data_IF_737629719726
#
_entry.id   IF_737629719726
#
_cell.length_a   1.000
_cell.length_b   1.000
_cell.length_c   1.000
_cell.angle_alpha   90.00
_cell.angle_beta   90.00
_cell.angle_gamma   90.00
#
_symmetry.space_group_name_H-M   'P 1'
#
loop_
_entity.id
_entity.type
_entity.pdbx_description
1 polymer ?
#
# COMPACT_ATOMS: atom_id res chain seq x y z
N UNK A 1 -12.23 12.26 -20.71
CA UNK A 1 -12.00 11.60 -19.27
C UNK A 1 -11.24 10.31 -20.00
N UNK A 2 -10.07 9.89 -19.00
CA UNK A 2 -9.49 8.37 -19.57
C UNK A 2 -9.86 7.18 -20.19
N UNK A 3 -11.52 6.97 -19.31
CA UNK A 3 -11.99 5.80 -19.84
C UNK A 3 -13.52 6.03 -19.66
N UNK A 4 -14.36 5.13 -20.93
CA UNK A 4 -15.41 5.40 -20.30
C UNK A 4 -16.34 4.69 -19.13
N UNK A 5 -16.77 5.37 -18.03
CA UNK A 5 -16.89 4.67 -17.29
C UNK A 5 -18.48 3.63 -16.80
N UNK A 6 -19.37 3.64 -18.34
CA UNK A 6 -19.95 2.28 -18.76
C UNK A 6 -19.74 1.50 -18.87
N UNK A 7 -18.32 1.58 -19.39
CA UNK A 7 -17.46 0.15 -20.40
C UNK A 7 -16.55 -0.27 -19.14
N UNK A 8 -16.83 -0.21 -18.00
CA UNK A 8 -15.77 -0.28 -16.39
C UNK A 8 -16.50 -0.93 -15.22
N UNK A 9 -16.21 -1.75 -14.28
CA UNK A 9 -16.48 -1.93 -13.34
C UNK A 9 -15.64 -1.93 -12.49
N UNK A 10 -15.70 -1.47 -10.90
CA UNK A 10 -14.68 -1.58 -9.92
C UNK A 10 -15.30 -2.75 -9.35
N UNK A 11 -14.27 -3.48 -9.13
CA UNK A 11 -14.25 -4.48 -8.39
C UNK A 11 -13.20 -4.31 -7.04
N UNK A 12 -13.40 -5.04 -6.03
CA UNK A 12 -12.75 -5.22 -4.60
C UNK A 12 -12.01 -6.18 -4.74
N UNK A 13 -10.77 -5.55 -4.47
CA UNK A 13 -9.11 -5.99 -4.74
C UNK A 13 -9.04 -5.70 -2.76
N UNK A 14 -9.59 -5.44 -1.97
CA UNK A 14 -9.40 -5.39 -0.94
C UNK A 14 -9.23 -3.58 0.03
N UNK A 15 -7.72 -3.87 -0.99
CA UNK A 15 -7.33 -2.55 -0.27
C UNK A 15 -7.20 -1.10 -1.53
N UNK A 16 -7.92 -1.74 -2.59
CA UNK A 16 -8.42 -0.19 -3.64
C UNK A 16 -9.11 -1.21 -4.63
N UNK A 17 -9.93 -0.44 -4.92
CA UNK A 17 -10.99 -0.66 -6.14
C UNK A 17 -9.88 -1.03 -7.45
N UNK A 18 -9.54 -1.70 -7.99
CA UNK A 18 -9.30 -2.14 -9.48
C UNK A 18 -10.47 -1.63 -10.78
N UNK A 19 -9.96 -0.98 -11.41
CA UNK A 19 -11.21 -0.87 -12.45
C UNK A 19 -11.08 -1.90 -13.42
N UNK A 20 -11.60 -2.62 -13.81
CA UNK A 20 -11.94 -3.93 -14.56
C UNK A 20 -12.61 -3.32 -15.97
N UNK A 21 -11.72 -3.23 -16.62
CA UNK A 21 -12.65 -2.46 -18.18
C UNK A 21 -13.37 -3.99 -19.05
N UNK A 22 -14.51 -3.53 -19.63
CA UNK A 22 -15.17 -4.53 -20.32
C UNK A 22 -14.88 -4.45 -21.73
N UNK A 23 -14.05 -3.55 -22.79
CA UNK A 23 -13.82 -3.93 -23.82
C UNK A 23 -12.19 -3.46 -23.96
N UNK A 24 -11.55 -3.72 -24.83
CA UNK A 24 -10.03 -3.42 -25.24
C UNK A 24 -9.34 -2.23 -24.89
N UNK A 25 -8.52 -2.56 -24.09
CA UNK A 25 -7.70 -1.14 -23.71
C UNK A 25 -6.83 -0.51 -25.01
N UNK A 26 -6.30 0.59 -24.22
CA UNK A 26 -4.90 1.36 -25.49
C UNK A 26 -4.13 1.65 -24.48
N UNK A 27 -3.08 2.29 -25.33
CA UNK A 27 -1.67 2.95 -24.37
C UNK A 27 -1.60 4.55 -24.76
N UNK A 28 -1.67 5.09 -23.84
CA UNK A 28 -1.41 6.85 -23.80
C UNK A 28 0.00 6.37 -24.00
N UNK A 29 0.36 7.45 -25.03
CA UNK A 29 2.34 8.29 -25.33
C UNK A 29 2.34 9.38 -24.22
N UNK A 30 1.85 9.68 -23.69
CA UNK A 30 2.02 10.91 -22.70
C UNK A 30 1.80 10.13 -21.38
N UNK A 31 3.03 11.44 -20.49
CA UNK A 31 3.03 10.75 -18.67
C UNK A 31 1.79 11.54 -18.34
N UNK A 32 1.63 10.52 -17.35
CA UNK A 32 0.43 10.58 -16.12
C UNK A 32 0.89 11.30 -14.95
N UNK A 33 1.08 12.42 -14.71
CA UNK A 33 1.32 12.80 -13.59
C UNK A 33 0.94 12.73 -12.32
N UNK A 34 0.76 12.17 -11.35
CA UNK A 34 -0.02 11.75 -10.16
C UNK A 34 0.75 12.12 -8.89
N UNK A 35 -0.33 13.53 -8.35
CA UNK A 35 0.54 14.32 -7.05
C UNK A 35 -0.65 14.20 -6.32
N UNK A 36 -0.37 12.89 -5.27
CA UNK A 36 -0.90 11.85 -4.34
C UNK A 36 -0.30 12.95 -2.88
N UNK A 37 0.11 14.12 -3.33
CA UNK A 37 0.63 15.03 -1.72
C UNK A 37 -0.56 14.99 -0.58
N UNK A 38 -0.57 14.99 0.18
CA UNK A 38 -1.54 14.95 1.18
C UNK A 38 -0.83 15.53 2.68
N UNK A 39 -1.47 16.55 3.13
CA UNK A 39 -1.22 17.05 4.67
C UNK A 39 -0.84 15.90 5.66
N UNK A 40 0.63 15.71 6.70
CA UNK A 40 0.52 14.54 7.08
C UNK A 40 -0.42 14.53 8.01
N UNK A 41 -1.29 15.16 8.52
CA UNK A 41 -2.59 14.71 9.38
C UNK A 41 -3.46 13.94 8.38
N UNK A 42 -3.85 14.13 7.31
CA UNK A 42 -4.63 13.46 6.39
C UNK A 42 -3.98 11.56 6.39
N UNK A 43 -2.48 12.11 5.45
CA UNK A 43 -1.91 10.69 5.70
C UNK A 43 -1.48 9.73 6.52
N UNK A 44 -1.65 10.69 7.97
CA UNK A 44 -1.89 9.59 9.10
C UNK A 44 -3.24 8.48 9.22
N UNK A 45 -3.85 9.93 8.92
CA UNK A 45 -5.63 9.42 8.94
C UNK A 45 -6.19 7.85 8.09
N UNK A 46 -5.07 8.25 7.29
CA UNK A 46 -5.60 7.24 5.93
C UNK A 46 -4.99 6.03 6.11
N UNK A 47 -3.76 5.78 6.96
CA UNK A 47 -3.15 4.68 7.32
C UNK A 47 -3.60 4.17 8.15
N UNK A 48 -4.61 4.41 9.27
CA UNK A 48 -5.01 3.73 10.04
C UNK A 48 -6.11 2.67 9.34
N UNK A 49 -7.11 3.59 8.68
CA UNK A 49 -7.89 2.79 7.39
C UNK A 49 -7.51 1.68 6.49
N UNK A 50 -6.45 2.29 5.87
CA UNK A 50 -5.77 0.94 4.88
C UNK A 50 -4.86 -0.34 5.71
N UNK A 51 -4.54 0.28 7.12
CA UNK A 51 -3.57 -0.95 8.03
C UNK A 51 -4.85 -2.30 8.32
N UNK A 52 -6.03 -1.23 8.45
CA UNK A 52 -7.15 -2.27 8.99
C UNK A 52 -7.40 -2.83 8.12
N UNK A 53 -7.75 -2.30 6.82
CA UNK A 53 -8.28 -3.21 5.32
C UNK A 53 -6.84 -4.43 5.09
N UNK A 54 -5.38 -4.13 5.36
CA UNK A 54 -4.69 -4.84 5.21
C UNK A 54 -4.62 -6.14 6.60
N UNK A 55 -4.68 -5.79 7.38
CA UNK A 55 -5.35 -6.43 8.78
C UNK A 55 -5.98 -7.57 8.30
N UNK A 56 -7.15 -7.24 8.08
CA UNK A 56 -8.24 -8.12 7.45
C UNK A 56 -7.77 -8.68 6.66
N UNK A 57 -7.44 -8.61 5.15
CA UNK A 57 -6.42 -9.14 4.07
C UNK A 57 -6.17 -10.36 4.65
N UNK A 58 -4.73 -10.23 5.27
CA UNK A 58 -3.81 -10.78 5.77
C UNK A 58 -4.37 -12.17 6.66
N UNK A 59 -5.47 -11.76 7.65
CA UNK A 59 -5.65 -12.34 8.35
C UNK A 59 -6.96 -13.89 8.06
N UNK A 60 -7.58 -13.20 6.70
CA UNK A 60 -8.39 -14.01 6.20
C UNK A 60 -7.66 -15.08 4.86
N UNK A 61 -7.89 -16.40 5.10
CA UNK A 61 -7.38 -17.67 4.13
C UNK A 61 -7.36 -17.14 3.01
N UNK A 62 -6.37 -17.33 2.45
CA UNK A 62 -6.08 -16.89 0.74
C UNK A 62 -6.98 -17.80 0.31
N UNK A 63 -7.98 -16.97 -0.66
CA UNK A 63 -8.20 -18.00 -1.64
C UNK A 63 -7.15 -18.64 -3.35
N UNK A 64 -5.90 -17.49 -3.02
CA UNK A 64 -4.42 -18.22 -3.92
C UNK A 64 -3.38 -17.85 -3.62
N UNK A 65 -2.07 -18.09 -4.20
CA UNK A 65 -1.07 -18.10 -3.07
C UNK A 65 -0.96 -16.66 -2.85
N UNK A 66 0.23 -16.77 -1.59
CA UNK A 66 0.33 -15.27 -0.83
C UNK A 66 1.69 -14.96 -1.52
N UNK A 67 1.26 -13.63 -2.04
CA UNK A 67 2.36 -12.86 -2.94
C UNK A 67 3.80 -13.03 -1.73
N UNK A 68 5.19 -12.61 -2.40
CA UNK A 68 5.85 -12.47 -1.25
C UNK A 68 6.19 -11.26 -0.53
N UNK A 69 5.32 -10.00 -0.93
CA UNK A 69 4.63 -8.66 0.30
C UNK A 69 4.24 -9.48 1.38
N UNK A 70 3.41 -9.97 0.85
CA UNK A 70 2.44 -10.41 2.53
C UNK A 70 3.07 -11.45 3.62
N UNK A 71 4.05 -12.30 2.50
CA UNK A 71 5.14 -12.91 3.71
C UNK A 71 5.89 -12.21 4.45
N UNK A 72 6.30 -11.28 3.92
CA UNK A 72 7.00 -10.00 4.53
C UNK A 72 6.36 -9.86 5.66
N UNK A 73 5.03 -9.07 5.38
CA UNK A 73 4.32 -8.45 6.51
C UNK A 73 3.66 -9.17 7.46
N UNK A 74 3.89 -10.63 7.01
CA UNK A 74 3.51 -11.51 8.15
C UNK A 74 4.49 -12.05 9.28
N UNK A 75 5.92 -11.34 8.78
CA UNK A 75 6.93 -11.00 9.87
C UNK A 75 6.54 -9.96 10.71
N UNK A 76 5.49 -9.52 10.60
CA UNK A 76 5.27 -8.11 11.87
C UNK A 76 6.39 -7.20 12.60
N UNK A 77 7.11 -7.62 12.79
CA UNK A 77 8.81 -6.72 13.57
C UNK A 77 9.51 -6.59 12.58
N UNK A 78 9.77 -7.37 11.49
CA UNK A 78 10.51 -7.01 10.81
C UNK A 78 10.07 -6.46 9.44
N UNK A 79 8.81 -6.58 8.90
CA UNK A 79 8.47 -5.51 8.26
C UNK A 79 8.84 -4.64 8.14
N UNK A 80 8.39 -3.63 8.97
CA UNK A 80 9.03 -2.69 8.45
C UNK A 80 10.39 -1.73 8.39
N UNK A 81 11.38 -2.25 9.46
CA UNK A 81 12.64 -2.25 9.19
C UNK A 81 13.03 -2.69 7.71
N UNK A 82 12.43 -3.62 7.06
CA UNK A 82 12.91 -4.13 5.67
C UNK A 82 12.25 -2.96 4.89
N UNK A 83 11.20 -2.83 4.71
CA UNK A 83 10.59 -1.45 3.89
C UNK A 83 11.36 -0.35 4.07
N UNK A 84 11.78 0.00 5.25
CA UNK A 84 12.41 1.41 5.46
C UNK A 84 13.78 1.16 4.82
N UNK A 85 14.60 0.01 5.21
CA UNK A 85 16.03 -0.27 4.53
C UNK A 85 16.20 -0.19 2.70
N UNK A 86 14.97 -1.11 2.26
CA UNK A 86 14.51 -1.16 0.95
C UNK A 86 14.31 0.38 0.10
N UNK A 87 13.42 1.53 0.81
CA UNK A 87 13.30 2.36 0.24
C UNK A 87 14.79 3.11 0.47
N UNK A 88 14.89 3.45 1.54
CA UNK A 88 16.14 3.74 1.71
C UNK A 88 17.62 3.99 0.37
N UNK A 89 17.59 2.51 0.46
CA UNK A 89 18.94 2.30 0.01
C UNK A 89 18.77 1.72 -1.40
N UNK A 90 17.38 0.38 -1.78
CA UNK A 90 17.47 -0.32 -3.23
C UNK A 90 16.73 0.80 -3.86
N UNK A 91 15.74 1.72 -3.44
CA UNK A 91 15.19 2.81 -3.92
C UNK A 91 15.78 4.14 -4.27
N UNK A 92 16.99 3.95 -3.74
CA UNK A 92 18.11 5.18 -3.93
C UNK A 92 17.37 6.17 -3.20
N UNK A 93 16.40 6.17 -2.01
CA UNK A 93 15.85 7.16 -1.66
C UNK A 93 16.98 8.47 -0.93
N UNK A 94 17.75 7.84 -0.36
CA UNK A 94 19.38 8.74 0.42
C UNK A 94 19.18 9.36 -0.62
N UNK A 95 19.32 9.48 -2.03
CA UNK A 95 19.82 9.85 -3.30
C UNK A 95 19.08 11.34 -3.26
N UNK A 96 18.05 11.21 -2.87
CA UNK A 96 16.88 12.06 -2.64
C UNK A 96 16.74 12.99 -1.33
N UNK A 97 17.85 12.78 -0.68
CA UNK A 97 18.18 13.69 0.75
C UNK A 97 16.86 14.05 1.30
N UNK A 98 16.18 14.59 2.49
CA UNK A 98 15.09 15.12 3.03
C UNK A 98 14.02 14.13 2.78
N UNK A 99 13.88 14.33 1.14
CA UNK A 99 12.49 14.14 0.92
C UNK A 99 12.42 12.72 0.49
N UNK A 100 13.20 11.52 0.35
CA UNK A 100 13.80 10.50 0.22
C UNK A 100 13.51 9.77 2.01
N UNK A 101 14.39 10.24 2.76
CA UNK A 101 14.18 9.95 4.17
C UNK A 101 12.87 10.23 4.47
N UNK A 102 11.98 11.73 4.51
CA UNK A 102 10.70 11.63 4.63
C UNK A 102 9.30 10.51 4.31
N UNK A 103 9.75 9.85 2.86
CA UNK A 103 9.29 8.68 2.20
C UNK A 103 9.68 7.40 2.88
N UNK A 104 10.77 6.79 3.11
CA UNK A 104 10.96 5.95 3.55
C UNK A 104 10.34 5.65 4.83
N UNK A 105 10.56 7.14 6.22
CA UNK A 105 9.82 6.87 7.18
C UNK A 105 8.20 6.70 7.08
N UNK A 106 7.91 7.17 6.28
CA UNK A 106 6.34 7.41 5.77
C UNK A 106 6.13 5.75 5.70
N UNK A 107 6.68 5.44 4.71
CA UNK A 107 6.89 3.91 4.36
C UNK A 107 7.18 3.03 5.91
N UNK A 108 7.78 3.37 6.84
CA UNK A 108 8.28 2.88 8.15
C UNK A 108 7.17 2.59 8.42
N UNK A 109 6.59 3.99 8.97
CA UNK A 109 5.07 4.24 10.08
C UNK A 109 4.24 3.32 9.47
N UNK A 110 3.85 3.41 7.89
CA UNK A 110 2.69 2.62 7.64
C UNK A 110 2.34 1.47 8.02
N UNK A 111 4.15 0.38 8.03
CA UNK A 111 3.87 -0.71 7.97
C UNK A 111 3.67 -1.29 9.71
N UNK A 112 4.51 -0.27 10.17
CA UNK A 112 4.31 -0.31 11.87
C UNK A 112 2.92 -0.33 12.20
N UNK A 113 2.07 0.69 11.48
CA UNK A 113 0.49 0.73 12.12
C UNK A 113 0.22 -0.63 11.68
N UNK A 114 0.82 -1.33 10.63
CA UNK A 114 0.09 -2.68 10.13
C UNK A 114 0.46 -3.47 11.50
N UNK A 115 1.86 -3.34 11.71
CA UNK A 115 1.78 -4.54 12.27
C UNK A 115 1.40 -4.19 13.70
N UNK A 116 1.13 -2.88 14.47
CA UNK A 116 0.30 -2.91 15.93
C UNK A 116 -1.67 -3.30 15.04
N UNK A 117 -1.50 -2.98 14.51
CA UNK A 117 -2.82 -3.97 13.54
C UNK A 117 -3.20 -5.70 13.82
N UNK A 118 -2.27 -6.02 13.34
CA UNK A 118 -1.75 -7.73 13.58
C UNK A 118 -1.65 -7.75 14.87
N UNK A 119 -0.81 -7.39 15.70
CA UNK A 119 -0.82 -7.68 17.10
C UNK A 119 -2.00 -7.73 17.79
N UNK A 120 -2.45 -6.64 18.03
CA UNK A 120 -3.60 -6.19 18.67
C UNK A 120 -4.57 -7.22 18.39
N UNK A 121 -4.71 -7.82 16.92
CA UNK A 121 -5.83 -8.66 16.97
C UNK A 121 -5.42 -10.48 17.64
N UNK A 122 -3.81 -10.64 17.83
CA UNK A 122 -3.36 -11.74 18.31
C UNK A 122 -3.52 -11.77 19.55
N UNK A 123 -3.82 -10.46 20.27
CA UNK A 123 -3.60 -10.78 21.65
C UNK A 123 -5.52 -10.28 22.31
N UNK A 124 -6.14 -10.52 21.49
CA UNK A 124 -7.59 -10.37 21.53
C UNK A 124 -7.99 -8.65 21.96
N UNK A 125 -9.51 -8.60 22.08
CA UNK A 125 -9.93 -7.54 22.67
C UNK A 125 -9.91 -7.35 23.99
#
# INVERSE_FOLDING_TARGET
ALFDKTQAEYIDDGHTQLLQPRDPTGSLSSPIYHDDRKSLARWLASQEKYASLEAQKLLTPPSHDICLADRIRKMILVAPFLVFFYCLFVKGGIRDGWRGVYYALQRFTAEAILSLKLIHHKIGP
#
